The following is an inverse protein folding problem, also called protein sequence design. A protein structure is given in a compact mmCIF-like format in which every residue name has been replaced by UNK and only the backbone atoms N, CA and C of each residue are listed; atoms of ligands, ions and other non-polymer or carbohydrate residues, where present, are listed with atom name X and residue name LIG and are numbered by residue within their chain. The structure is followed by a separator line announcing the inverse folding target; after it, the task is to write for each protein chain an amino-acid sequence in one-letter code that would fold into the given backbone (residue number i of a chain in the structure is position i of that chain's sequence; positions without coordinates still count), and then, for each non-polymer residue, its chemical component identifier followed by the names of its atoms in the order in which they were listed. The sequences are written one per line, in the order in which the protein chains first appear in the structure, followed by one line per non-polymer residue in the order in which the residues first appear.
data_IF_709767592884
#
_entry.id   IF_709767592884
#
_cell.length_a   1.000
_cell.length_b   1.000
_cell.length_c   1.000
_cell.angle_alpha   90.00
_cell.angle_beta   90.00
_cell.angle_gamma   90.00
#
_symmetry.space_group_name_H-M   'P 1'
#
loop_
_entity.id
_entity.type
_entity.pdbx_description
1 polymer ?
#
# COMPACT_ATOMS: atom_id res chain seq x y z
N UNK A 1 16.91 -31.54 42.64
CA UNK A 1 15.82 -30.51 42.45
C UNK A 1 16.10 -28.82 41.85
N UNK A 2 17.13 -28.62 42.24
CA UNK A 2 17.70 -27.10 41.25
C UNK A 2 17.58 -27.18 39.81
N UNK A 3 17.98 -28.26 38.99
CA UNK A 3 18.44 -28.68 37.59
C UNK A 3 17.26 -28.85 36.80
N UNK A 4 15.84 -28.86 37.10
CA UNK A 4 14.33 -28.96 36.38
C UNK A 4 13.97 -27.42 36.30
N UNK A 5 14.24 -26.85 37.53
CA UNK A 5 13.86 -25.52 37.58
C UNK A 5 14.46 -24.60 36.74
N UNK A 6 15.69 -24.70 36.50
CA UNK A 6 16.68 -24.07 35.38
C UNK A 6 16.43 -24.55 33.86
N UNK A 7 15.34 -25.88 33.59
CA UNK A 7 15.17 -26.05 32.40
C UNK A 7 14.22 -25.44 32.13
N UNK A 8 13.05 -25.02 33.27
CA UNK A 8 11.77 -24.15 32.67
C UNK A 8 11.57 -22.92 32.56
N UNK A 9 12.85 -22.27 33.25
CA UNK A 9 13.28 -20.88 32.94
C UNK A 9 13.75 -20.72 31.60
N UNK A 10 14.69 -21.39 31.17
CA UNK A 10 15.03 -21.59 29.74
C UNK A 10 13.91 -21.67 28.44
N UNK A 11 13.09 -22.66 29.00
CA UNK A 11 12.09 -22.66 27.94
C UNK A 11 11.32 -21.65 28.05
N UNK A 12 11.15 -21.31 29.25
CA UNK A 12 10.12 -19.84 28.94
C UNK A 12 10.57 -18.52 27.92
N UNK A 13 11.93 -18.78 27.98
CA UNK A 13 13.10 -17.53 27.20
C UNK A 13 12.64 -17.40 25.67
N UNK A 14 11.69 -18.27 25.32
CA UNK A 14 11.52 -18.73 23.61
C UNK A 14 10.34 -17.87 23.83
N UNK A 15 9.56 -17.21 24.13
CA UNK A 15 8.89 -16.39 24.22
C UNK A 15 8.61 -15.27 23.26
N UNK A 16 7.72 -15.02 22.50
CA UNK A 16 7.67 -13.66 22.13
C UNK A 16 8.60 -12.70 20.48
N UNK A 17 9.64 -13.83 20.02
CA UNK A 17 9.73 -13.08 18.81
C UNK A 17 8.86 -13.19 17.01
N UNK A 18 7.43 -13.10 17.24
CA UNK A 18 6.52 -13.19 16.15
C UNK A 18 5.80 -12.03 16.33
N UNK A 19 6.49 -10.64 16.54
CA UNK A 19 5.72 -9.65 16.70
C UNK A 19 5.90 -9.04 15.31
N UNK A 20 4.59 -9.10 14.78
CA UNK A 20 4.58 -8.41 13.09
C UNK A 20 5.71 -7.48 12.39
N UNK A 21 6.67 -8.38 11.87
CA UNK A 21 7.66 -8.01 11.49
C UNK A 21 7.44 -6.46 9.94
N UNK A 22 6.07 -6.38 9.81
CA UNK A 22 4.92 -5.96 8.58
C UNK A 22 3.99 -5.70 8.91
N UNK A 23 3.81 -4.63 10.16
CA UNK A 23 2.65 -3.86 9.98
C UNK A 23 2.85 -2.40 9.44
N UNK A 24 2.32 -2.11 7.87
CA UNK A 24 1.98 -1.01 8.16
C UNK A 24 1.10 -0.49 8.26
N UNK A 25 0.91 0.76 9.55
CA UNK A 25 -0.32 1.92 9.57
C UNK A 25 -0.97 2.12 8.13
N UNK A 26 -2.23 1.30 8.50
CA UNK A 26 -2.90 1.53 6.78
C UNK A 26 -3.16 3.00 6.27
N UNK A 27 -3.69 3.98 7.75
CA UNK A 27 -3.17 5.20 7.64
C UNK A 27 -2.31 6.60 7.23
N UNK A 28 -1.11 5.93 7.93
CA UNK A 28 0.26 6.51 8.01
C UNK A 28 0.54 6.02 6.05
N UNK A 29 0.58 4.84 5.93
CA UNK A 29 1.19 4.72 4.76
C UNK A 29 -0.10 5.56 3.14
N UNK A 30 -1.56 5.56 3.60
CA UNK A 30 -1.77 6.66 2.81
C UNK A 30 -1.66 7.73 2.78
N UNK A 31 -1.44 8.26 3.78
CA UNK A 31 -1.01 9.82 4.16
C UNK A 31 0.45 9.94 2.94
N UNK A 32 1.23 9.31 3.79
CA UNK A 32 2.64 9.50 2.58
C UNK A 32 2.12 9.32 1.22
N UNK A 33 1.65 8.23 0.78
CA UNK A 33 1.12 8.10 -0.57
C UNK A 33 0.60 10.02 -0.90
N UNK A 34 -0.51 9.89 -0.32
CA UNK A 34 -1.28 11.08 -0.47
C UNK A 34 -0.49 12.71 -0.79
N UNK A 35 0.72 12.67 0.58
CA UNK A 35 1.73 13.85 0.37
C UNK A 35 2.67 13.33 -1.32
N UNK A 36 3.46 12.42 -1.49
CA UNK A 36 4.04 12.35 -2.27
C UNK A 36 3.00 12.27 -3.76
N UNK A 37 1.75 12.48 -3.64
CA UNK A 37 0.92 12.40 -4.99
C UNK A 37 0.60 14.39 -5.14
N UNK A 38 0.35 14.65 -3.83
CA UNK A 38 -0.01 15.68 -3.93
C UNK A 38 1.86 17.50 -4.15
N UNK A 39 2.42 16.39 -3.61
CA UNK A 39 3.99 17.49 -4.21
C UNK A 39 4.27 16.64 -5.38
N UNK A 40 3.81 15.81 -6.06
CA UNK A 40 4.37 15.78 -7.88
C UNK A 40 3.39 16.05 -8.61
N UNK A 41 1.67 15.82 -7.85
CA UNK A 41 0.58 16.57 -8.73
C UNK A 41 0.29 17.43 -8.50
N UNK A 42 0.43 18.77 -7.82
CA UNK A 42 -0.55 19.42 -7.09
C UNK A 42 -1.65 20.04 -7.53
N UNK A 43 -1.98 19.56 -9.22
CA UNK A 43 -3.35 19.88 -9.73
C UNK A 43 -4.51 18.82 -9.18
N UNK A 44 -4.09 17.80 -8.45
CA UNK A 44 -4.84 16.56 -7.80
C UNK A 44 -4.90 16.56 -6.68
N UNK A 45 -4.36 17.15 -5.61
CA UNK A 45 -4.63 18.71 -4.35
C UNK A 45 -6.34 19.05 -4.57
N UNK A 46 -6.73 19.83 -5.70
CA UNK A 46 -7.88 20.57 -5.83
C UNK A 46 -9.14 19.48 -5.69
N UNK A 47 -8.60 18.29 -6.21
CA UNK A 47 -9.31 16.92 -6.15
C UNK A 47 -9.76 16.20 -4.85
N UNK A 48 -10.86 15.68 -4.90
CA UNK A 48 -11.51 14.80 -3.85
C UNK A 48 -10.91 13.20 -4.52
N UNK A 49 -9.48 13.04 -3.98
CA UNK A 49 -8.96 11.33 -4.46
C UNK A 49 -9.45 10.67 -3.41
N UNK A 50 -10.34 9.28 -4.21
CA UNK A 50 -10.66 8.84 -3.10
C UNK A 50 -9.89 7.45 -2.78
N UNK A 51 -9.53 6.73 -1.70
CA UNK A 51 -8.62 5.91 -1.29
C UNK A 51 -9.74 4.11 -2.19
N UNK A 52 -8.80 3.72 -3.18
CA UNK A 52 -9.80 2.61 -3.56
C UNK A 52 -9.24 1.34 -2.82
N UNK A 53 -7.98 1.50 -3.17
CA UNK A 53 -7.01 -0.12 -2.55
C UNK A 53 -5.56 0.45 -1.55
N UNK A 54 -5.18 -0.29 -0.77
CA UNK A 54 -4.19 -0.42 0.05
C UNK A 54 -3.13 -1.71 0.16
N UNK A 55 -2.32 -2.54 -0.87
CA UNK A 55 -1.66 -3.72 -1.17
C UNK A 55 -0.34 -3.67 -0.59
N UNK A 56 -0.01 -4.32 0.45
CA UNK A 56 2.06 -4.55 0.41
C UNK A 56 2.25 -5.65 -0.40
N UNK A 57 2.80 -5.52 -0.48
CA UNK A 57 4.03 -6.34 -1.51
C UNK A 57 5.34 -6.77 -1.03
N UNK A 58 5.96 -7.51 -1.15
CA UNK A 58 7.37 -7.40 -1.42
C UNK A 58 8.21 -7.17 -3.16
N UNK A 59 9.05 -6.06 -3.15
CA UNK A 59 9.70 -5.78 -4.23
C UNK A 59 10.58 -6.52 -4.57
N UNK A 60 11.55 -6.72 -5.52
CA UNK A 60 12.89 -7.63 -6.15
C UNK A 60 13.34 -8.01 -5.22
N UNK A 61 13.63 -7.22 -4.37
CA UNK A 61 15.26 -7.02 -3.56
C UNK A 61 14.59 -7.59 -2.12
N UNK A 62 13.48 -8.18 -2.20
CA UNK A 62 12.89 -9.01 -0.74
C UNK A 62 12.12 -7.70 -0.23
N UNK A 63 12.26 -6.42 -0.50
CA UNK A 63 11.96 -4.95 0.35
C UNK A 63 10.32 -4.66 1.00
N UNK A 64 9.59 -4.75 1.50
CA UNK A 64 8.30 -4.50 1.81
C UNK A 64 8.13 -3.20 1.41
N UNK A 65 7.22 -2.84 0.64
CA UNK A 65 6.78 -2.15 -0.41
C UNK A 65 5.00 -2.01 0.02
N UNK A 66 4.61 -0.64 -0.40
CA UNK A 66 2.78 -0.61 -0.18
C UNK A 66 2.67 0.05 -1.73
N UNK A 67 1.83 -0.59 -2.63
CA UNK A 67 0.94 0.00 -3.65
C UNK A 67 -0.51 0.35 -2.85
N UNK A 68 -0.43 2.31 -2.86
CA UNK A 68 -1.65 2.92 -2.74
C UNK A 68 -2.26 3.09 -3.94
N UNK A 69 -3.31 2.75 -4.15
CA UNK A 69 -4.54 3.11 -5.26
C UNK A 69 -5.58 4.32 -4.75
N UNK A 70 -5.63 5.35 -5.65
CA UNK A 70 -7.00 6.24 -5.35
C UNK A 70 -7.33 6.75 -6.41
N UNK A 71 -8.60 6.92 -6.55
CA UNK A 71 -9.48 7.58 -7.79
C UNK A 71 -10.08 9.29 -7.70
N UNK A 72 -10.27 9.62 -8.79
CA UNK A 72 -10.86 11.22 -9.00
C UNK A 72 -11.33 10.70 -10.19
N UNK A 73 -12.41 11.90 -10.22
CA UNK A 73 -13.38 12.35 -11.27
C UNK A 73 -12.68 12.84 -12.65
N UNK A 74 -13.16 12.35 -13.60
CA UNK A 74 -12.76 12.89 -15.11
C UNK A 74 -13.47 12.67 -16.20
N UNK A 75 -13.21 13.71 -16.93
CA UNK A 75 -14.06 13.85 -18.40
C UNK A 75 -13.67 12.80 -19.50
N UNK A 76 -13.60 10.80 -19.20
CA UNK A 76 -13.46 10.36 -19.84
C UNK A 76 -14.73 9.55 -19.99
N UNK A 77 -14.85 8.22 -20.73
CA UNK A 77 -15.90 7.00 -21.11
C UNK A 77 -16.72 6.26 -19.79
N UNK A 78 -15.48 6.23 -18.52
CA UNK A 78 -15.80 5.62 -17.35
C UNK A 78 -16.08 6.93 -16.23
N UNK A 79 -16.34 8.19 -16.57
CA UNK A 79 -16.01 9.25 -15.46
C UNK A 79 -15.00 9.13 -14.34
N UNK A 80 -14.08 8.15 -14.46
CA UNK A 80 -13.01 8.08 -13.60
C UNK A 80 -11.51 7.70 -13.91
N UNK A 81 -10.42 8.52 -12.89
CA UNK A 81 -8.86 8.05 -13.28
C UNK A 81 -8.73 7.57 -12.23
N UNK A 82 -7.43 6.90 -12.53
CA UNK A 82 -6.47 6.10 -10.85
C UNK A 82 -5.62 7.20 -10.76
N UNK A 83 -4.87 7.22 -9.76
CA UNK A 83 -3.42 7.71 -9.43
C UNK A 83 -2.74 6.41 -8.41
N UNK A 84 -1.98 5.73 -8.58
CA UNK A 84 -1.45 5.04 -7.68
C UNK A 84 -0.12 5.60 -7.39
N UNK A 85 0.49 5.35 -5.94
CA UNK A 85 1.76 5.24 -5.30
C UNK A 85 2.16 4.27 -4.85
N UNK A 86 3.66 4.40 -4.55
CA UNK A 86 4.09 2.76 -4.00
C UNK A 86 5.36 3.49 -3.59
N UNK A 87 5.17 2.75 -1.83
CA UNK A 87 5.88 3.75 -1.24
C UNK A 87 6.22 2.59 -0.34
N UNK A 88 7.58 2.83 0.03
CA UNK A 88 8.33 1.87 0.72
C UNK A 88 8.37 1.52 2.43
N UNK A 89 8.80 0.22 2.68
CA UNK A 89 8.77 0.55 4.57
C UNK A 89 8.80 2.28 5.39
N UNK A 90 9.87 3.61 4.68
CA UNK A 90 9.99 4.25 5.56
C UNK A 90 9.23 5.68 4.85
N UNK A 91 7.97 4.80 3.98
CA UNK A 91 7.32 5.98 3.51
C UNK A 91 7.73 6.86 2.86
N UNK A 92 8.75 6.51 1.88
CA UNK A 92 9.29 7.08 0.59
C UNK A 92 8.53 6.19 -0.80
N UNK A 93 8.67 7.53 -1.52
CA UNK A 93 8.09 6.85 -2.82
C UNK A 93 9.04 6.30 -3.56
N UNK A 94 8.91 5.21 -4.33
CA UNK A 94 9.40 4.09 -5.00
C UNK A 94 8.44 4.36 -6.58
N UNK A 95 7.51 4.64 -6.74
CA UNK A 95 6.87 4.71 -8.03
C UNK A 95 5.60 5.21 -8.19
N UNK A 96 5.41 6.51 -8.84
CA UNK A 96 3.73 7.01 -9.20
C UNK A 96 2.86 7.04 -10.48
N UNK A 97 2.07 6.26 -10.30
CA UNK A 97 1.82 6.89 -12.03
C UNK A 97 -0.04 7.50 -11.61
N UNK A 98 0.06 8.60 -12.84
CA UNK A 98 -1.42 9.14 -12.43
C UNK A 98 -1.83 8.92 -14.00
N UNK A 99 -3.42 9.31 -14.11
CA UNK A 99 -4.29 9.04 -15.02
C UNK A 99 -4.28 7.94 -16.07
N UNK A 100 -4.72 6.68 -15.23
CA UNK A 100 -4.67 5.33 -14.92
C UNK A 100 -6.17 5.37 -15.41
N UNK A 101 -6.50 4.62 -16.80
CA UNK A 101 -7.75 4.39 -17.20
C UNK A 101 -8.82 3.57 -16.33
N UNK A 102 -9.75 3.64 -16.39
CA UNK A 102 -10.74 2.80 -15.33
C UNK A 102 -11.13 1.41 -16.41
N UNK A 103 -11.13 0.30 -16.12
CA UNK A 103 -12.17 -0.49 -16.76
C UNK A 103 -13.04 -1.52 -15.82
N UNK A 104 -13.80 -2.18 -16.62
CA UNK A 104 -14.88 -3.07 -15.94
C UNK A 104 -14.70 -3.80 -15.27
N UNK A 105 -14.27 -3.91 -14.27
CA UNK A 105 -13.93 -5.04 -13.40
C UNK A 105 -14.98 -6.14 -12.92
N UNK A 106 -15.02 -7.59 -11.97
CA UNK A 106 -16.36 -8.36 -11.34
C UNK A 106 -17.52 -6.94 -11.39
N UNK A 107 -18.57 -8.08 -11.13
CA UNK A 107 -19.92 -7.35 -11.23
C UNK A 107 -19.84 -5.66 -11.29
N UNK A 108 -19.17 -5.22 -12.32
CA UNK A 108 -19.22 -3.82 -12.84
C UNK A 108 -18.43 -2.55 -12.03
N UNK A 109 -17.73 -3.19 -11.23
CA UNK A 109 -17.11 -2.28 -10.42
C UNK A 109 -15.95 -1.49 -11.10
N UNK A 110 -15.68 -0.67 -11.44
CA UNK A 110 -14.39 -0.10 -11.73
C UNK A 110 -13.16 0.14 -11.41
N UNK A 111 -12.07 -1.02 -11.87
CA UNK A 111 -11.26 -1.04 -11.64
C UNK A 111 -9.70 -0.14 -12.65
N UNK A 112 -8.65 -0.21 -11.82
CA UNK A 112 -7.41 0.33 -12.54
C UNK A 112 -7.38 -0.85 -14.25
N UNK A 113 -7.02 -0.11 -14.88
CA UNK A 113 -6.52 -0.74 -16.29
C UNK A 113 -5.79 -1.95 -15.66
N UNK A 114 -4.32 -1.90 -15.22
CA UNK A 114 -3.69 -2.45 -15.15
C UNK A 114 -3.78 -2.83 -13.54
N UNK A 115 -3.92 -4.14 -12.47
CA UNK A 115 -3.52 -4.00 -11.14
C UNK A 115 -2.75 -2.97 -10.60
N UNK A 116 -2.48 -2.45 -9.21
CA UNK A 116 -1.72 -1.33 -8.78
C UNK A 116 -0.97 -0.31 -10.18
N UNK A 117 -1.80 -0.22 -11.12
CA UNK A 117 -1.53 0.80 -12.26
C UNK A 117 0.08 0.15 -12.82
N UNK A 118 0.56 -1.05 -12.81
CA UNK A 118 1.73 -1.52 -13.00
C UNK A 118 1.63 -2.54 -13.55
N UNK A 119 0.37 -3.46 -13.42
CA UNK A 119 0.17 -4.52 -13.58
C UNK A 119 0.95 -6.10 -12.82
N UNK A 120 1.59 -5.83 -12.06
CA UNK A 120 1.79 -6.64 -11.16
C UNK A 120 1.09 -6.13 -9.41
N UNK A 121 0.93 -6.72 -8.76
CA UNK A 121 0.33 -6.56 -7.20
C UNK A 121 1.62 -6.24 -6.41
#
# INVERSE_FOLDING_TARGET
MNRILTLIIILFSCSTFAGSLYSFDKNTVLLNALDHIYLRYSDLAKLELKPQSVQPSLDKAGKLVVTVTLSYPANNEFGLLYVCAKVNENGKLVNIQRDVSARNGPANFLMPETPGCWGKP
#
